data_IF_841706461207
#
_entry.id   IF_841706461207
#
_cell.length_a   1.000
_cell.length_b   1.000
_cell.length_c   1.000
_cell.angle_alpha   90.00
_cell.angle_beta   90.00
_cell.angle_gamma   90.00
#
_symmetry.space_group_name_H-M   'P 1'
#
loop_
_entity.id
_entity.type
_entity.pdbx_description
1 polymer ?
#
# COMPACT_ATOMS: atom_id res chain seq x y z
N UNK A 1 30.83 -46.50 1.07
CA UNK A 1 30.46 -47.54 1.13
C UNK A 1 30.24 -48.22 -0.33
N UNK A 2 31.74 -49.43 -0.87
CA UNK A 2 31.58 -49.00 -2.17
C UNK A 2 32.05 -50.70 -2.82
N UNK A 3 31.43 -51.51 -1.67
CA UNK A 3 31.79 -52.75 -2.52
C UNK A 3 30.60 -54.40 -2.60
N UNK A 4 29.60 -53.48 -3.09
CA UNK A 4 28.01 -54.08 -3.07
C UNK A 4 27.56 -55.04 -4.80
N UNK A 5 28.10 -53.96 -5.54
CA UNK A 5 27.62 -54.31 -6.82
C UNK A 5 28.47 -54.84 -7.69
N UNK A 6 29.06 -56.12 -7.75
CA UNK A 6 30.03 -56.71 -8.63
C UNK A 6 28.90 -57.48 -9.25
N UNK A 7 28.63 -57.72 -10.85
CA UNK A 7 27.69 -58.31 -11.84
C UNK A 7 28.73 -59.59 -11.86
N UNK A 8 27.89 -60.69 -11.31
CA UNK A 8 28.50 -61.96 -11.23
C UNK A 8 28.09 -62.71 -12.62
N UNK A 9 28.79 -63.62 -13.35
CA UNK A 9 28.85 -64.23 -14.15
C UNK A 9 27.94 -65.62 -13.89
N UNK A 10 27.03 -65.95 -14.90
CA UNK A 10 26.90 -65.42 -16.06
C UNK A 10 25.78 -64.41 -15.77
N UNK A 11 25.73 -63.38 -16.23
CA UNK A 11 25.38 -62.15 -16.28
C UNK A 11 23.92 -61.84 -17.11
N UNK A 12 22.55 -61.51 -16.56
CA UNK A 12 21.64 -61.19 -17.53
C UNK A 12 21.53 -59.88 -18.32
N UNK A 13 21.90 -59.86 -19.54
CA UNK A 13 22.38 -58.34 -20.73
C UNK A 13 21.17 -57.47 -20.10
N UNK A 14 20.03 -57.92 -19.84
CA UNK A 14 18.36 -57.17 -20.17
C UNK A 14 18.55 -56.45 -18.47
N UNK A 15 18.91 -57.07 -17.25
CA UNK A 15 18.98 -56.51 -16.04
C UNK A 15 19.89 -55.60 -15.77
N UNK A 16 21.38 -56.17 -16.63
CA UNK A 16 22.21 -54.48 -16.45
C UNK A 16 21.91 -53.66 -17.15
N UNK A 17 21.51 -53.80 -18.32
CA UNK A 17 20.74 -52.76 -19.43
C UNK A 17 19.96 -51.78 -18.61
N UNK A 18 18.91 -52.41 -17.90
CA UNK A 18 18.01 -51.94 -17.10
C UNK A 18 17.94 -50.87 -15.71
N UNK A 19 19.33 -51.48 -14.84
CA UNK A 19 20.18 -50.56 -13.94
C UNK A 19 20.99 -49.36 -14.21
N UNK A 20 21.69 -49.66 -15.66
CA UNK A 20 21.90 -48.62 -16.06
C UNK A 20 21.54 -47.49 -16.51
N UNK A 21 20.23 -47.94 -17.24
CA UNK A 21 19.02 -46.84 -17.40
C UNK A 21 18.31 -45.85 -16.56
N UNK A 22 18.05 -46.68 -15.23
CA UNK A 22 17.90 -45.90 -14.59
C UNK A 22 18.42 -45.15 -13.12
N UNK A 23 19.91 -45.61 -13.27
CA UNK A 23 20.98 -44.74 -12.76
C UNK A 23 21.04 -43.28 -13.70
N UNK A 24 21.50 -43.52 -15.25
CA UNK A 24 21.32 -42.56 -15.69
C UNK A 24 20.30 -41.50 -15.58
N UNK A 25 19.06 -42.20 -15.67
CA UNK A 25 17.78 -41.43 -15.87
C UNK A 25 17.60 -40.68 -13.93
N UNK A 26 17.93 -41.14 -13.23
CA UNK A 26 18.05 -40.80 -11.77
C UNK A 26 19.12 -39.54 -11.84
N UNK A 27 20.10 -39.87 -12.57
CA UNK A 27 21.39 -38.76 -12.62
C UNK A 27 20.64 -37.19 -13.11
N UNK A 28 20.09 -37.58 -14.98
CA UNK A 28 19.50 -36.48 -15.56
C UNK A 28 18.37 -35.80 -14.35
N UNK A 29 17.80 -36.51 -13.28
CA UNK A 29 16.88 -35.71 -12.99
C UNK A 29 17.10 -35.21 -11.90
N UNK A 30 18.06 -35.85 -10.85
CA UNK A 30 19.23 -34.75 -10.29
C UNK A 30 19.68 -33.97 -10.62
N UNK A 31 20.44 -33.51 -11.56
CA UNK A 31 21.43 -32.71 -12.51
C UNK A 31 20.25 -31.46 -12.93
N UNK A 32 18.89 -31.97 -13.24
CA UNK A 32 17.60 -31.33 -13.20
C UNK A 32 17.11 -30.08 -12.53
N UNK A 33 17.14 -30.83 -11.06
CA UNK A 33 16.20 -30.25 -9.55
C UNK A 33 17.31 -29.70 -9.22
N UNK A 34 18.82 -29.74 -9.07
CA UNK A 34 19.74 -29.01 -8.72
C UNK A 34 19.71 -27.68 -9.56
N UNK A 35 19.71 -27.77 -11.14
CA UNK A 35 19.69 -26.51 -11.78
C UNK A 35 18.46 -25.80 -11.52
N UNK A 36 17.55 -26.55 -11.24
CA UNK A 36 15.81 -25.30 -10.66
C UNK A 36 16.02 -25.01 -9.78
N UNK A 37 16.35 -25.70 -8.83
CA UNK A 37 16.95 -25.24 -7.18
C UNK A 37 17.86 -24.15 -7.91
N UNK A 38 19.12 -23.66 -8.46
CA UNK A 38 20.10 -23.00 -8.48
C UNK A 38 19.16 -21.46 -8.39
N UNK A 39 18.45 -21.72 -10.00
CA UNK A 39 17.53 -21.00 -11.09
C UNK A 39 16.35 -19.65 -9.51
N UNK A 40 15.82 -20.85 -8.90
CA UNK A 40 15.09 -20.36 -7.71
C UNK A 40 15.49 -19.97 -6.80
N UNK A 41 16.40 -20.11 -6.37
CA UNK A 41 17.68 -19.80 -5.43
C UNK A 41 17.77 -18.28 -5.42
N UNK A 42 18.24 -18.01 -6.87
CA UNK A 42 18.94 -16.93 -7.77
C UNK A 42 17.67 -16.02 -7.32
N UNK A 43 16.60 -16.06 -8.26
CA UNK A 43 15.26 -15.39 -8.54
C UNK A 43 14.85 -15.21 -6.58
N UNK A 44 14.89 -15.78 -5.53
CA UNK A 44 14.38 -15.52 -4.20
C UNK A 44 15.55 -14.42 -4.06
N UNK A 45 16.55 -14.80 -4.05
CA UNK A 45 17.81 -13.55 -3.64
C UNK A 45 17.49 -12.10 -4.61
N UNK A 46 17.38 -12.28 -5.94
CA UNK A 46 17.29 -10.62 -6.44
C UNK A 46 15.57 -10.48 -5.49
N UNK A 47 14.61 -11.15 -5.49
CA UNK A 47 13.31 -10.29 -5.18
C UNK A 47 13.30 -9.73 -3.76
N UNK A 48 14.57 -10.36 -2.80
CA UNK A 48 14.75 -10.26 -1.38
C UNK A 48 15.30 -8.97 -1.13
N UNK A 49 16.93 -8.71 -2.19
CA UNK A 49 16.95 -7.67 -2.55
C UNK A 49 16.17 -6.48 -2.82
N UNK A 50 15.75 -7.11 -3.82
CA UNK A 50 14.79 -5.62 -4.85
C UNK A 50 13.88 -4.99 -3.12
N UNK A 51 13.13 -6.44 -3.08
CA UNK A 51 11.94 -5.55 -1.62
C UNK A 51 12.89 -4.65 -0.16
N UNK A 52 14.05 -5.48 0.31
CA UNK A 52 14.80 -4.53 1.40
C UNK A 52 15.28 -3.26 0.91
N UNK A 53 15.64 -3.01 -0.43
CA UNK A 53 16.12 -1.50 -1.79
C UNK A 53 14.21 -1.14 -1.23
N UNK A 54 13.59 -1.04 -1.27
CA UNK A 54 11.93 -0.78 -1.77
C UNK A 54 11.61 -0.01 0.10
N UNK A 55 11.54 -1.06 0.61
CA UNK A 55 11.92 -0.89 2.32
C UNK A 55 12.57 0.08 2.85
N UNK A 56 13.62 0.24 2.89
CA UNK A 56 14.70 1.83 3.02
C UNK A 56 14.10 2.78 2.06
N UNK A 57 13.60 2.74 0.95
CA UNK A 57 13.46 4.00 0.23
C UNK A 57 12.14 4.44 1.13
N UNK A 58 11.00 3.29 1.19
CA UNK A 58 9.77 3.83 2.14
C UNK A 58 10.11 4.52 3.39
N UNK A 59 10.84 4.30 4.07
CA UNK A 59 11.60 4.41 5.54
C UNK A 59 12.34 6.25 5.06
N UNK A 60 13.16 6.15 4.07
CA UNK A 60 13.43 7.37 3.59
C UNK A 60 12.83 8.84 3.40
N UNK A 61 12.00 8.11 2.71
CA UNK A 61 10.60 8.91 2.07
C UNK A 61 9.42 9.58 3.06
N UNK A 62 9.38 8.81 4.44
CA UNK A 62 8.58 9.02 5.53
C UNK A 62 9.37 9.52 6.31
N UNK A 63 10.41 9.42 6.18
CA UNK A 63 11.27 10.71 7.19
C UNK A 63 11.41 11.94 6.64
N UNK A 64 11.74 11.61 5.59
CA UNK A 64 11.95 13.27 4.62
C UNK A 64 10.94 13.88 4.54
N UNK A 65 8.92 13.37 4.36
CA UNK A 65 7.90 14.10 4.89
C UNK A 65 7.51 14.92 5.76
N UNK A 66 8.46 13.67 7.21
CA UNK A 66 7.88 14.50 8.46
C UNK A 66 8.84 15.67 8.75
N UNK A 67 10.26 15.47 8.28
CA UNK A 67 10.83 16.53 8.35
C UNK A 67 10.80 17.91 7.97
N UNK A 68 10.28 17.23 6.89
CA UNK A 68 9.33 18.61 5.70
C UNK A 68 7.94 19.45 6.40
N UNK A 69 7.13 18.58 6.67
CA UNK A 69 6.26 18.91 7.63
C UNK A 69 6.47 19.44 9.13
N UNK A 70 6.95 19.38 9.73
CA UNK A 70 7.64 19.78 10.76
C UNK A 70 8.75 20.73 10.15
N UNK A 71 9.65 20.95 9.76
CA UNK A 71 9.78 22.38 9.60
C UNK A 71 8.97 23.27 9.21
N UNK A 72 8.15 23.05 8.21
CA UNK A 72 6.87 23.94 7.44
C UNK A 72 6.27 24.23 8.68
N UNK A 73 5.79 23.04 9.50
CA UNK A 73 4.68 23.94 11.15
C UNK A 73 5.79 25.00 11.66
N UNK A 74 6.48 24.35 12.40
CA UNK A 74 7.50 25.25 13.16
C UNK A 74 8.42 26.21 12.89
N UNK A 75 8.33 26.43 11.48
CA UNK A 75 9.16 27.89 10.77
C UNK A 75 8.11 28.83 10.01
N UNK A 76 6.67 28.02 9.80
CA UNK A 76 6.15 28.93 8.65
C UNK A 76 4.46 29.06 9.74
N UNK A 77 4.04 28.45 10.20
CA UNK A 77 3.03 28.28 10.61
C UNK A 77 2.71 29.05 12.06
N UNK A 78 3.33 27.91 13.24
CA UNK A 78 3.42 28.35 14.63
C UNK A 78 3.98 30.35 15.00
N UNK A 79 5.13 30.50 14.13
CA UNK A 79 5.20 31.98 14.26
C UNK A 79 3.76 32.85 14.62
N UNK A 80 3.25 32.51 13.07
CA UNK A 80 2.12 33.16 12.38
C UNK A 80 0.66 33.28 13.64
N UNK A 81 0.30 31.88 14.34
CA UNK A 81 -0.60 31.88 15.48
C UNK A 81 0.09 32.26 16.64
N UNK A 82 1.12 32.67 16.59
CA UNK A 82 1.82 33.54 18.00
C UNK A 82 1.69 35.27 17.68
N UNK A 83 1.62 35.37 16.41
CA UNK A 83 0.98 36.53 16.35
C UNK A 83 -0.41 37.34 16.11
N UNK A 84 -1.33 35.66 15.63
CA UNK A 84 -2.64 35.66 16.51
C UNK A 84 -3.22 35.82 17.76
N UNK A 85 -2.14 35.39 18.91
CA UNK A 85 -2.52 35.40 19.86
C UNK A 85 -2.69 37.06 21.05
N UNK A 86 -1.99 38.15 19.84
CA UNK A 86 -1.99 39.39 20.48
C UNK A 86 -3.09 39.80 19.81
N UNK A 87 -3.75 40.79 21.13
CA UNK A 87 -5.31 41.40 20.39
C UNK A 87 -4.74 42.59 19.49
N UNK A 88 -5.21 42.34 18.32
CA UNK A 88 -5.20 44.01 17.28
C UNK A 88 -6.89 43.51 16.63
N UNK A 89 -6.69 44.97 15.75
CA UNK A 89 -7.47 45.16 14.74
C UNK A 89 -7.99 44.07 14.07
N UNK A 90 -9.77 44.03 13.82
CA UNK A 90 -9.69 42.75 13.15
C UNK A 90 -9.51 42.62 11.38
N UNK A 91 -8.97 44.22 11.00
CA UNK A 91 -7.91 44.00 9.45
C UNK A 91 -6.86 43.06 9.67
N UNK A 92 -6.29 43.63 10.52
CA UNK A 92 -4.97 42.64 10.59
C UNK A 92 -4.80 41.39 10.73
N UNK A 93 -5.77 40.88 12.00
CA UNK A 93 -6.17 39.28 12.11
C UNK A 93 -6.70 38.96 10.74
N UNK A 94 -7.59 39.67 9.70
CA UNK A 94 -8.22 39.16 8.43
C UNK A 94 -6.58 38.60 7.74
N UNK A 95 -6.24 39.54 7.85
CA UNK A 95 -4.70 39.31 6.59
C UNK A 95 -3.83 38.35 7.48
N UNK A 96 -3.22 38.03 8.91
CA UNK A 96 -2.89 36.95 9.11
C UNK A 96 -3.29 35.57 8.90
N UNK A 97 -4.92 35.83 8.91
CA UNK A 97 -5.75 34.36 8.79
C UNK A 97 -5.54 33.92 7.16
N UNK A 98 -5.70 35.11 6.19
CA UNK A 98 -5.46 35.14 4.51
C UNK A 98 -3.98 33.92 4.78
N UNK A 99 -3.11 34.94 4.87
CA UNK A 99 -1.47 34.34 5.02
C UNK A 99 -1.00 33.02 5.78
N UNK A 100 -1.83 32.68 6.45
CA UNK A 100 -2.14 30.89 7.21
C UNK A 100 -2.96 30.11 6.06
N UNK A 101 -3.56 30.40 5.83
CA UNK A 101 -4.27 29.52 4.88
C UNK A 101 -3.54 29.86 3.65
N UNK A 102 -3.34 30.89 3.06
CA UNK A 102 -2.42 30.08 1.59
C UNK A 102 -1.29 29.76 1.99
N UNK A 103 -0.36 29.37 2.72
CA UNK A 103 0.73 29.18 3.15
C UNK A 103 -0.18 27.13 3.58
N UNK A 104 -0.91 27.15 4.11
CA UNK A 104 -1.39 25.91 4.38
C UNK A 104 -1.64 25.46 3.18
N UNK A 105 -2.33 26.03 2.26
CA UNK A 105 -3.14 25.25 0.87
C UNK A 105 -1.74 25.39 0.19
N UNK A 106 -0.27 25.48 -0.15
CA UNK A 106 0.82 25.77 -0.73
C UNK A 106 1.72 23.98 0.10
N UNK A 107 1.74 24.15 1.23
CA UNK A 107 1.92 22.89 2.32
C UNK A 107 1.06 21.87 1.49
N UNK A 108 -0.03 21.73 1.43
CA UNK A 108 -0.94 20.87 1.06
C UNK A 108 -0.95 20.29 -0.09
N UNK A 109 -0.86 21.66 -1.10
CA UNK A 109 -0.29 20.80 -2.87
C UNK A 109 0.83 19.75 -3.18
N UNK A 110 1.95 20.18 -2.05
CA UNK A 110 2.61 19.22 -2.26
C UNK A 110 2.35 17.33 -1.76
N UNK A 111 1.30 17.17 -1.30
CA UNK A 111 0.44 16.14 -1.35
C UNK A 111 -0.85 15.70 -1.88
N UNK A 112 0.07 15.47 -3.41
CA UNK A 112 -1.11 15.39 -4.06
C UNK A 112 -2.67 13.77 -4.13
N UNK A 113 -2.19 13.09 -3.16
CA UNK A 113 -2.81 11.47 -3.46
C UNK A 113 -3.53 11.49 -1.94
N UNK A 114 -2.98 12.59 -1.25
CA UNK A 114 -3.95 12.21 0.27
C UNK A 114 -4.68 13.58 0.41
N UNK A 115 -4.80 14.58 0.15
CA UNK A 115 -5.98 15.53 -0.10
C UNK A 115 -7.44 15.24 -0.35
N UNK A 116 -7.33 14.67 -1.11
CA UNK A 116 -8.61 14.05 -1.67
C UNK A 116 -9.69 13.72 -0.86
N UNK A 117 -8.79 12.58 0.51
CA UNK A 117 -9.45 12.17 1.54
C UNK A 117 -9.92 13.17 2.85
N UNK A 118 -9.46 14.69 2.78
CA UNK A 118 -9.56 15.52 3.67
C UNK A 118 -10.17 16.59 3.08
N UNK A 119 -11.24 16.30 1.90
CA UNK A 119 -12.01 17.18 1.19
C UNK A 119 -13.62 16.86 1.60
N UNK A 120 -14.03 15.46 2.12
CA UNK A 120 -15.06 15.05 2.85
C UNK A 120 -16.13 15.55 3.93
N UNK A 121 -16.87 16.27 3.22
CA UNK A 121 -17.98 16.75 3.90
C UNK A 121 -18.23 15.98 5.82
N UNK A 122 -18.35 16.18 6.69
CA UNK A 122 -18.93 15.77 7.61
C UNK A 122 -19.95 14.70 7.58
N UNK A 123 -21.01 14.85 7.02
CA UNK A 123 -21.84 13.74 6.06
C UNK A 123 -21.18 12.72 5.19
N UNK A 124 -20.09 13.09 4.80
CA UNK A 124 -19.46 12.13 3.38
C UNK A 124 -18.54 11.32 5.03
N UNK A 125 -17.73 12.00 5.51
CA UNK A 125 -17.03 11.54 6.62
C UNK A 125 -17.42 10.72 7.08
N UNK A 126 -18.79 10.57 7.91
CA UNK A 126 -19.63 9.47 8.56
C UNK A 126 -19.98 8.07 7.63
N UNK A 127 -20.56 8.72 6.84
CA UNK A 127 -21.06 7.72 5.77
C UNK A 127 -19.70 6.52 5.47
N UNK A 128 -18.66 7.35 4.91
CA UNK A 128 -16.90 7.08 4.39
C UNK A 128 -16.62 5.59 5.73
N UNK A 129 -16.60 6.55 7.31
CA UNK A 129 -16.73 5.47 8.42
C UNK A 129 -17.31 4.19 8.28
N UNK A 130 -18.76 4.06 8.25
CA UNK A 130 -19.81 2.95 8.32
C UNK A 130 -19.29 2.20 6.72
N UNK A 131 -19.26 2.74 5.81
CA UNK A 131 -18.68 1.59 4.65
C UNK A 131 -17.27 1.19 4.63
N UNK A 132 -16.24 1.71 5.64
CA UNK A 132 -14.82 1.09 6.07
C UNK A 132 -15.20 0.06 6.86
N UNK A 133 -16.37 0.45 8.08
CA UNK A 133 -16.36 -0.45 9.08
C UNK A 133 -17.85 -1.96 8.00
N UNK A 134 -17.78 -1.81 6.82
CA UNK A 134 -18.57 -2.57 6.02
C UNK A 134 -20.12 -2.77 6.00
N UNK A 135 -20.72 -1.92 5.94
CA UNK A 135 -21.46 -1.34 6.25
C UNK A 135 -22.15 -1.57 4.96
N UNK A 136 -24.00 -1.65 4.41
CA UNK A 136 -24.34 -1.66 3.26
C UNK A 136 -24.67 -0.08 3.20
N UNK A 137 -25.50 0.41 1.91
CA UNK A 137 -25.72 1.41 1.62
C UNK A 137 -27.33 1.34 2.89
N UNK A 138 -28.15 -0.08 2.32
CA UNK A 138 -29.05 -0.05 3.07
C UNK A 138 -29.26 0.04 4.97
N UNK A 139 -28.26 -0.66 5.32
CA UNK A 139 -27.88 -0.17 6.85
C UNK A 139 -27.36 1.06 7.21
N UNK A 140 -26.63 1.40 6.38
CA UNK A 140 -26.00 2.95 6.38
C UNK A 140 -27.55 3.98 6.61
N UNK A 141 -28.69 3.51 5.23
CA UNK A 141 -29.54 4.21 5.61
C UNK A 141 -30.53 4.17 6.77
N UNK A 142 -30.64 2.91 7.32
CA UNK A 142 -31.23 2.36 8.64
C UNK A 142 -30.67 3.37 9.99
N UNK A 143 -29.24 3.41 9.87
CA UNK A 143 -28.59 3.57 10.84
C UNK A 143 -28.53 4.89 11.19
N UNK A 144 -28.61 6.25 10.48
CA UNK A 144 -28.76 7.30 9.80
C UNK A 144 -30.22 7.96 9.71
N UNK A 145 -30.88 6.97 9.81
CA UNK A 145 -32.38 7.27 9.45
C UNK A 145 -32.98 8.63 8.73
N UNK A 146 -32.10 7.94 7.20
CA UNK A 146 -32.20 8.51 5.94
C UNK A 146 -32.52 7.68 4.48
N UNK A 147 -32.70 8.06 3.22
CA UNK A 147 -33.14 7.35 2.41
C UNK A 147 -32.03 6.39 2.18
N UNK A 148 -32.02 5.51 1.41
CA UNK A 148 -30.72 4.74 0.45
C UNK A 148 -29.99 5.52 -0.08
N UNK A 149 -31.02 6.05 -1.28
CA UNK A 149 -31.14 7.02 -2.61
C UNK A 149 -30.28 8.45 -1.95
N UNK A 150 -30.53 8.87 -0.82
CA UNK A 150 -28.90 9.86 -0.05
C UNK A 150 -27.77 9.49 0.20
N UNK A 151 -27.80 7.88 1.11
CA UNK A 151 -26.39 7.08 1.15
C UNK A 151 -25.61 7.04 -0.22
N UNK A 152 -26.26 6.68 -1.13
CA UNK A 152 -25.96 6.53 -2.47
C UNK A 152 -25.50 7.48 -3.17
N UNK A 153 -26.11 8.55 -3.45
CA UNK A 153 -25.56 10.34 -3.33
C UNK A 153 -24.63 10.73 -2.71
N UNK A 154 -24.27 10.61 -1.49
CA UNK A 154 -23.38 10.31 -0.98
C UNK A 154 -21.92 9.41 -0.92
N UNK A 155 -21.78 8.60 -1.42
CA UNK A 155 -21.48 7.36 -1.61
C UNK A 155 -20.32 7.85 -3.15
N UNK A 156 -21.22 8.58 -3.93
CA UNK A 156 -20.86 9.00 -5.65
C UNK A 156 -20.07 9.88 -5.17
N UNK A 157 -20.52 10.99 -4.42
CA UNK A 157 -19.56 12.01 -4.19
C UNK A 157 -18.29 11.91 -3.54
N UNK A 158 -18.13 11.08 -2.35
CA UNK A 158 -17.25 10.53 -2.15
C UNK A 158 -16.57 9.92 -3.32
N UNK A 159 -16.73 8.98 -3.94
CA UNK A 159 -15.71 8.38 -5.09
C UNK A 159 -15.57 9.63 -5.95
N UNK A 160 -15.98 10.45 -6.16
CA UNK A 160 -15.34 11.48 -7.25
C UNK A 160 -14.96 12.63 -6.15
N UNK A 161 -14.60 12.27 -5.46
CA UNK A 161 -13.44 13.74 -4.51
C UNK A 161 -12.04 13.02 -4.65
N UNK A 162 -12.55 11.55 -4.10
CA UNK A 162 -11.39 10.35 -4.16
C UNK A 162 -10.99 10.09 -5.36
N UNK A 163 -11.20 10.38 -6.40
CA UNK A 163 -10.59 10.47 -7.10
C UNK A 163 -11.30 8.54 -7.94
N UNK A 164 -12.05 8.32 -7.84
CA UNK A 164 -12.60 6.83 -7.99
C UNK A 164 -13.61 6.14 -9.26
N UNK A 165 -13.83 7.44 -9.66
CA UNK A 165 -15.33 7.15 -10.77
C UNK A 165 -14.91 6.28 -11.80
N UNK A 166 -14.11 5.82 -12.06
CA UNK A 166 -13.42 4.57 -13.15
C UNK A 166 -13.29 3.69 -12.43
N UNK A 167 -13.40 3.45 -10.93
CA UNK A 167 -13.52 2.02 -10.34
C UNK A 167 -14.72 1.66 -9.51
N UNK A 168 -15.42 0.90 -10.16
CA UNK A 168 -16.97 0.52 -8.91
C UNK A 168 -16.98 -0.11 -8.52
N UNK A 169 -15.91 -1.01 -7.63
CA UNK A 169 -16.03 -1.83 -6.64
C UNK A 169 -14.88 -1.08 -5.60
N UNK A 170 -13.81 -0.46 -5.70
CA UNK A 170 -12.80 -0.26 -4.74
C UNK A 170 -13.24 0.94 -3.72
N UNK A 171 -14.28 1.24 -3.27
CA UNK A 171 -14.53 2.18 -2.13
C UNK A 171 -14.09 1.69 -0.93
N UNK A 172 -14.78 0.85 -0.48
CA UNK A 172 -14.28 0.43 0.40
C UNK A 172 -12.80 -0.24 1.12
N UNK A 173 -12.35 -0.85 -0.02
CA UNK A 173 -10.74 -1.25 -0.39
C UNK A 173 -9.58 0.13 -0.09
N UNK A 174 -10.27 0.79 -0.81
CA UNK A 174 -9.64 1.97 -0.44
C UNK A 174 -9.68 3.19 1.11
N UNK A 175 -11.02 3.12 1.54
CA UNK A 175 -11.34 3.54 2.37
C UNK A 175 -10.67 3.10 3.42
N UNK A 176 -10.23 1.30 3.26
CA UNK A 176 -9.38 0.58 4.49
C UNK A 176 -7.68 1.01 4.34
N UNK A 177 -7.23 1.50 3.51
CA UNK A 177 -6.02 1.91 3.01
C UNK A 177 -5.24 3.03 3.78
N UNK A 178 -7.11 4.02 3.58
CA UNK A 178 -6.48 5.32 4.62
C UNK A 178 -6.54 4.71 6.38
N UNK A 179 -5.00 4.50 6.65
CA UNK A 179 -5.31 4.78 8.13
C UNK A 179 -5.74 6.15 8.66
#
# INVERSE_FOLDING_TARGET
>A
VGAADYILKPFHAAELIARVQTHLELKRHRDHLEAMIRQRTEELQEKSTALKVMLETREEISTNVQEKITANVYHQILPILEKLRVPQSPSLQAKWVRMINARLMEMLSQFPQKISAFTLTPAEIQIASLIKEGKSGKQIADLLNVAEGTVNFHRNNIRKKLGLIHHNDRLKAYLKQLR
#
